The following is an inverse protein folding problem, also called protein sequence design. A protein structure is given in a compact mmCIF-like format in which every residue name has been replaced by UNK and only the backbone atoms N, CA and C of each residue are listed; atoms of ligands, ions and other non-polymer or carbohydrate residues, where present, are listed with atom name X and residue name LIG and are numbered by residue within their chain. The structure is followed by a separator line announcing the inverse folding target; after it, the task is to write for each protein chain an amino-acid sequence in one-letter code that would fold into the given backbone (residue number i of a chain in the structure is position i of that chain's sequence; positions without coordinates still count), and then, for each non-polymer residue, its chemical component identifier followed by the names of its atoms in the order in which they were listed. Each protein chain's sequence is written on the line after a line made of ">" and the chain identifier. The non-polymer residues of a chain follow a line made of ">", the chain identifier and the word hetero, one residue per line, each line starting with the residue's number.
data_IF_592549890690
#
_entry.id   IF_592549890690
#
_cell.length_a   1.000
_cell.length_b   1.000
_cell.length_c   1.000
_cell.angle_alpha   90.00
_cell.angle_beta   90.00
_cell.angle_gamma   90.00
#
_symmetry.space_group_name_H-M   'P 1'
#
loop_
_entity.id
_entity.type
_entity.pdbx_description
1 polymer ?
#
# COMPACT_ATOMS: atom_id res chain seq x y z
N UNK A 1 15.34 -23.55 35.60
CA UNK A 1 15.39 -23.74 34.02
C UNK A 1 16.36 -25.35 33.67
N UNK A 2 17.48 -25.33 34.55
CA UNK A 2 18.09 -27.20 34.67
C UNK A 2 16.56 -27.99 34.92
N UNK A 3 16.19 -28.19 35.79
CA UNK A 3 15.80 -28.90 36.66
C UNK A 3 13.86 -30.06 35.78
N UNK A 4 14.13 -28.58 34.97
CA UNK A 4 13.07 -29.22 34.14
C UNK A 4 13.29 -30.31 32.46
N UNK A 5 13.87 -29.38 32.58
CA UNK A 5 14.55 -30.20 31.14
C UNK A 5 14.85 -31.27 31.18
N UNK A 6 15.46 -32.03 32.30
CA UNK A 6 15.82 -33.52 32.57
C UNK A 6 14.30 -34.59 33.17
N UNK A 7 13.28 -33.45 33.51
CA UNK A 7 12.09 -34.47 33.56
C UNK A 7 11.44 -34.85 32.40
N UNK A 8 11.26 -34.45 31.50
CA UNK A 8 10.41 -34.60 30.44
C UNK A 8 11.38 -35.46 29.35
N UNK A 9 12.56 -35.17 29.47
CA UNK A 9 13.98 -36.40 28.22
C UNK A 9 14.07 -37.59 29.03
N UNK A 10 13.28 -38.79 28.69
CA UNK A 10 14.15 -40.20 29.28
C UNK A 10 15.14 -39.92 28.19
N UNK A 11 16.26 -40.84 28.28
CA UNK A 11 17.59 -41.30 28.02
C UNK A 11 17.58 -41.92 26.18
N UNK A 12 16.68 -41.04 25.56
CA UNK A 12 16.36 -41.94 24.65
C UNK A 12 17.34 -40.47 23.87
N UNK A 13 17.84 -40.50 22.16
CA UNK A 13 18.83 -39.65 21.47
C UNK A 13 17.65 -38.75 20.14
N UNK A 14 16.83 -37.30 21.02
CA UNK A 14 16.05 -37.10 20.26
C UNK A 14 16.44 -35.43 20.70
N UNK A 15 17.02 -34.26 19.77
CA UNK A 15 17.05 -33.39 19.66
C UNK A 15 15.85 -32.28 19.69
N UNK A 16 15.15 -31.95 20.86
CA UNK A 16 13.92 -31.26 20.14
C UNK A 16 14.50 -29.72 19.86
N UNK A 17 13.66 -29.52 18.80
CA UNK A 17 13.65 -28.44 18.16
C UNK A 17 12.31 -27.56 19.01
N UNK A 18 13.10 -26.63 20.07
CA UNK A 18 12.17 -25.49 21.14
C UNK A 18 12.46 -24.26 20.12
N UNK A 19 11.18 -23.35 19.46
CA UNK A 19 10.75 -22.25 19.37
C UNK A 19 10.17 -21.37 20.50
N UNK A 20 10.95 -20.31 21.15
CA UNK A 20 9.64 -19.31 22.08
C UNK A 20 9.32 -18.29 21.16
N UNK A 21 7.84 -18.00 21.10
CA UNK A 21 7.18 -17.19 20.66
C UNK A 21 6.82 -16.18 21.66
N UNK A 22 6.89 -14.61 21.54
CA UNK A 22 5.87 -13.80 22.71
C UNK A 22 4.82 -13.54 21.66
N UNK A 23 3.94 -13.95 22.24
CA UNK A 23 2.65 -13.53 21.48
C UNK A 23 2.09 -12.48 22.06
N UNK A 24 2.57 -11.98 23.41
CA UNK A 24 2.44 -10.68 24.26
C UNK A 24 2.85 -10.84 25.47
N UNK A 25 2.70 -9.92 26.41
CA UNK A 25 3.89 -9.33 27.87
C UNK A 25 3.12 -10.74 29.12
N UNK A 26 2.44 -11.61 28.72
CA UNK A 26 1.40 -12.41 29.77
C UNK A 26 1.65 -13.70 29.59
N UNK A 27 1.74 -14.23 28.23
CA UNK A 27 1.71 -15.91 27.59
C UNK A 27 2.93 -15.90 26.77
N UNK A 28 3.66 -17.17 26.97
CA UNK A 28 4.64 -17.83 26.74
C UNK A 28 4.18 -18.89 25.71
N UNK A 29 4.15 -19.75 24.71
CA UNK A 29 4.17 -20.68 23.89
C UNK A 29 5.45 -21.28 23.97
N UNK A 30 5.20 -22.48 24.19
CA UNK A 30 5.95 -23.86 24.28
C UNK A 30 5.46 -24.81 23.28
N UNK A 31 6.34 -24.74 21.54
CA UNK A 31 6.25 -25.24 20.63
C UNK A 31 7.37 -26.62 20.85
N UNK A 32 6.83 -27.79 20.67
CA UNK A 32 7.55 -29.05 20.81
C UNK A 32 7.00 -29.82 19.20
N UNK A 33 8.25 -29.79 18.49
CA UNK A 33 7.83 -30.79 17.31
C UNK A 33 8.81 -31.84 17.36
N UNK A 34 7.69 -33.25 17.36
CA UNK A 34 9.11 -34.45 17.75
C UNK A 34 8.86 -35.21 16.31
N UNK A 35 9.55 -35.56 15.60
CA UNK A 35 9.74 -36.16 14.56
C UNK A 35 9.89 -37.79 14.77
N UNK A 36 8.61 -38.51 14.75
CA UNK A 36 8.79 -40.00 14.92
C UNK A 36 9.35 -40.73 13.57
N UNK A 37 9.36 -40.93 12.57
CA UNK A 37 10.09 -40.94 11.90
C UNK A 37 10.01 -39.83 10.96
N UNK A 38 11.25 -40.39 9.10
CA UNK A 38 10.93 -39.41 8.46
C UNK A 38 10.03 -38.76 7.31
N UNK A 39 8.82 -39.57 7.82
CA UNK A 39 7.59 -38.67 7.06
C UNK A 39 6.11 -38.96 8.14
N UNK A 40 6.56 -39.01 9.64
CA UNK A 40 5.72 -38.51 10.31
C UNK A 40 6.30 -36.98 11.90
N UNK A 41 5.45 -36.29 11.38
CA UNK A 41 5.80 -35.25 12.94
C UNK A 41 4.90 -35.54 13.73
N UNK A 42 4.59 -35.45 14.84
CA UNK A 42 3.20 -35.07 15.70
C UNK A 42 3.78 -33.51 16.62
N UNK A 43 2.80 -32.57 16.12
CA UNK A 43 3.36 -31.54 17.03
C UNK A 43 2.39 -31.47 17.97
N UNK A 44 3.15 -30.92 19.41
CA UNK A 44 2.41 -30.66 20.55
C UNK A 44 2.70 -29.03 21.31
N UNK A 45 1.72 -28.53 21.05
CA UNK A 45 1.35 -26.75 21.33
C UNK A 45 1.14 -26.90 22.93
N UNK A 46 2.23 -26.73 23.73
CA UNK A 46 1.58 -26.42 25.38
C UNK A 46 1.72 -25.02 25.66
N UNK A 47 0.29 -24.47 26.23
CA UNK A 47 0.32 -23.27 26.63
C UNK A 47 0.83 -23.29 28.67
N UNK A 48 1.40 -22.59 28.11
CA UNK A 48 1.66 -21.62 29.63
C UNK A 48 1.16 -20.89 30.33
N UNK A 49 0.04 -20.51 31.00
CA UNK A 49 -0.13 -18.97 31.33
C UNK A 49 1.29 -18.76 32.44
N UNK A 50 1.74 -17.13 32.01
CA UNK A 50 2.70 -16.45 33.27
C UNK A 50 1.87 -15.91 34.63
N UNK A 51 1.92 -15.86 35.15
CA UNK A 51 1.97 -15.52 36.60
C UNK A 51 2.34 -15.06 37.74
N UNK A 52 1.86 -13.58 37.85
CA UNK A 52 2.58 -12.77 38.92
C UNK A 52 2.57 -13.40 40.23
N UNK A 53 3.48 -13.49 41.28
CA UNK A 53 3.77 -14.24 42.50
C UNK A 53 3.75 -15.56 42.69
N UNK A 54 4.49 -16.59 42.15
CA UNK A 54 4.83 -17.82 42.42
C UNK A 54 3.93 -18.74 43.85
N UNK A 55 2.30 -19.45 43.38
CA UNK A 55 2.26 -20.25 43.95
C UNK A 55 1.66 -21.13 42.30
N UNK A 56 1.62 -22.27 42.18
CA UNK A 56 1.02 -23.15 41.44
C UNK A 56 0.53 -24.04 41.55
N UNK A 57 -0.71 -23.97 40.76
CA UNK A 57 -1.86 -25.02 40.75
C UNK A 57 -2.01 -25.93 39.23
N UNK A 58 -2.38 -26.86 38.98
CA UNK A 58 -2.22 -27.49 37.43
C UNK A 58 -3.57 -27.44 37.47
N UNK A 59 -3.41 -26.62 35.97
CA UNK A 59 -4.92 -26.99 35.46
C UNK A 59 -5.13 -27.66 33.41
N UNK A 60 -5.84 -28.13 33.29
CA UNK A 60 -5.50 -29.04 32.09
C UNK A 60 -4.54 -28.95 31.38
N UNK A 61 -3.63 -30.12 30.50
CA UNK A 61 -3.10 -30.07 29.61
C UNK A 61 -4.49 -30.65 28.22
N UNK A 62 -4.64 -29.80 27.29
CA UNK A 62 -5.34 -29.85 26.02
C UNK A 62 -4.37 -30.25 24.88
N UNK A 63 -4.49 -31.78 25.19
CA UNK A 63 -3.92 -32.62 23.68
C UNK A 63 -4.69 -32.66 22.34
N UNK A 64 -4.59 -31.37 21.48
CA UNK A 64 -4.66 -31.95 20.20
C UNK A 64 -4.04 -33.06 19.49
N UNK A 65 -4.49 -34.18 18.88
CA UNK A 65 -3.86 -34.57 17.95
C UNK A 65 -4.37 -34.63 16.56
N UNK A 66 -3.86 -33.97 15.65
CA UNK A 66 -4.15 -34.14 13.90
C UNK A 66 -3.51 -34.93 12.84
N UNK A 67 -3.59 -35.94 12.88
CA UNK A 67 -2.80 -36.82 11.41
C UNK A 67 -3.07 -35.97 10.31
N UNK A 68 -2.07 -35.50 9.79
CA UNK A 68 -1.83 -34.96 8.44
C UNK A 68 -2.06 -36.23 7.40
N UNK A 69 -2.89 -36.90 6.33
CA UNK A 69 -2.77 -37.99 5.61
C UNK A 69 -2.36 -37.18 4.31
N UNK A 70 -1.16 -37.69 3.96
CA UNK A 70 -1.26 -36.92 2.19
C UNK A 70 -2.45 -37.28 1.24
N UNK A 71 -3.16 -36.53 0.61
CA UNK A 71 -4.30 -36.27 -0.22
C UNK A 71 -3.39 -35.93 -1.46
N UNK A 72 -3.34 -36.96 -2.62
CA UNK A 72 -2.90 -36.36 -4.07
C UNK A 72 -4.46 -35.25 -4.53
N UNK A 73 -3.80 -34.05 -4.37
CA UNK A 73 -4.49 -32.95 -4.75
C UNK A 73 -3.49 -32.81 -6.29
N UNK A 74 -4.18 -33.04 -7.07
CA UNK A 74 -3.94 -32.20 -8.80
C UNK A 74 -2.95 -30.35 -8.17
N UNK A 75 -2.27 -30.31 -9.11
CA UNK A 75 -1.44 -28.94 -9.28
C UNK A 75 -2.70 -27.77 -9.20
N UNK A 76 -3.57 -27.48 -8.81
CA UNK A 76 -3.91 -26.25 -8.20
C UNK A 76 -3.28 -24.90 -8.22
N UNK A 77 -2.72 -23.57 -9.53
CA UNK A 77 -2.48 -22.87 -9.61
C UNK A 77 -2.64 -22.48 -8.18
N UNK A 78 -0.71 -21.40 -8.08
CA UNK A 78 -1.05 -20.37 -7.11
C UNK A 78 -1.98 -19.20 -7.08
N UNK A 79 -2.90 -19.44 -6.15
CA UNK A 79 -3.33 -18.04 -5.85
C UNK A 79 -3.15 -17.16 -5.67
N UNK A 80 -3.66 -16.19 -6.90
CA UNK A 80 -2.85 -14.98 -7.03
C UNK A 80 -2.93 -13.91 -6.09
N UNK A 81 -2.39 -13.76 -4.98
CA UNK A 81 -2.77 -13.04 -3.53
C UNK A 81 -3.53 -11.33 -4.02
N UNK A 82 -3.50 -10.37 -4.99
CA UNK A 82 -3.85 -9.82 -5.34
C UNK A 82 -4.50 -9.69 -6.73
N UNK A 83 -6.12 -9.52 -6.84
CA UNK A 83 -6.71 -9.37 -8.40
C UNK A 83 -6.45 -7.96 -9.67
N UNK A 84 -6.40 -6.98 -8.43
CA UNK A 84 -5.99 -5.69 -8.99
C UNK A 84 -4.96 -5.12 -9.33
N UNK A 85 -3.64 -5.69 -8.54
CA UNK A 85 -2.55 -5.53 -8.71
C UNK A 85 -2.10 -6.76 -9.40
N UNK A 86 -0.51 -6.55 -10.27
CA UNK A 86 0.95 -6.92 -10.19
C UNK A 86 1.79 -6.92 -9.54
N UNK A 87 2.65 -7.76 -8.61
CA UNK A 87 3.70 -7.08 -7.96
C UNK A 87 4.62 -8.12 -8.49
N UNK A 88 6.34 -7.21 -8.46
CA UNK A 88 7.33 -8.07 -9.02
C UNK A 88 8.30 -7.40 -7.69
N UNK A 89 9.50 -8.53 -7.19
CA UNK A 89 10.56 -8.20 -6.57
C UNK A 89 11.44 -8.37 -7.51
N UNK A 90 12.37 -7.43 -8.35
CA UNK A 90 13.52 -7.71 -9.12
C UNK A 90 14.78 -6.67 -8.56
N UNK A 91 15.97 -6.80 -9.01
CA UNK A 91 16.74 -6.18 -8.95
C UNK A 91 16.60 -5.66 -7.75
N UNK A 92 16.61 -5.72 -6.31
CA UNK A 92 16.43 -5.47 -5.10
C UNK A 92 15.29 -4.14 -5.21
N UNK A 93 14.32 -3.96 -6.02
CA UNK A 93 13.08 -3.54 -5.72
C UNK A 93 11.54 -4.07 -5.82
N UNK A 94 10.83 -3.71 -5.47
CA UNK A 94 9.55 -3.89 -5.20
C UNK A 94 8.59 -3.17 -6.08
N UNK A 95 7.93 -3.84 -6.96
CA UNK A 95 6.81 -3.08 -7.69
C UNK A 95 5.92 -3.43 -8.10
N UNK A 96 4.76 -2.48 -7.69
CA UNK A 96 3.56 -2.28 -7.63
C UNK A 96 2.85 -1.71 -8.98
N UNK A 97 2.53 -2.56 -9.63
CA UNK A 97 1.37 -1.70 -11.40
C UNK A 97 0.02 -1.95 -10.91
N UNK A 98 -0.69 -1.00 -10.93
CA UNK A 98 -1.67 -0.93 -10.67
C UNK A 98 -2.43 -1.54 -12.29
N UNK A 99 -3.33 -2.90 -12.34
CA UNK A 99 -3.49 -3.88 -13.68
C UNK A 99 -5.06 -4.06 -13.46
N UNK A 100 -6.05 -2.60 -13.81
CA UNK A 100 -7.08 -2.74 -14.41
C UNK A 100 -7.09 -1.83 -15.74
N UNK A 101 -6.01 -1.81 -16.68
CA UNK A 101 -6.23 -1.58 -18.03
C UNK A 101 -7.49 -0.97 -18.38
N UNK A 102 -8.27 -2.11 -18.80
CA UNK A 102 -9.64 -1.93 -19.59
C UNK A 102 -10.29 -0.47 -18.46
N UNK A 103 -10.19 -0.54 -17.21
CA UNK A 103 -10.95 0.64 -16.60
C UNK A 103 -9.89 1.67 -16.09
N UNK A 104 -8.44 1.74 -17.20
CA UNK A 104 -7.52 2.76 -16.82
C UNK A 104 -7.50 3.08 -15.68
N UNK A 105 -7.18 1.88 -15.08
CA UNK A 105 -6.89 1.70 -13.30
C UNK A 105 -7.44 2.14 -12.87
N UNK A 106 -8.97 2.75 -12.73
CA UNK A 106 -9.58 3.66 -11.96
C UNK A 106 -9.62 3.01 -10.63
N UNK A 107 -9.20 3.61 -9.34
CA UNK A 107 -9.68 3.01 -8.02
C UNK A 107 -10.92 2.61 -7.55
N UNK A 108 -11.06 0.88 -7.73
CA UNK A 108 -12.11 0.28 -7.11
C UNK A 108 -11.55 0.32 -5.58
N UNK A 109 -12.93 0.04 -4.60
CA UNK A 109 -12.74 -0.23 -3.29
C UNK A 109 -12.05 -1.23 -2.88
N UNK A 110 -12.03 -2.53 -3.86
CA UNK A 110 -10.69 -3.57 -3.68
C UNK A 110 -9.81 -3.10 -4.62
N UNK A 111 -8.97 -2.34 -5.11
CA UNK A 111 -7.97 -1.87 -5.63
C UNK A 111 -6.90 -0.64 -4.45
N UNK A 112 -8.29 -0.37 -3.96
CA UNK A 112 -7.98 0.53 -3.03
C UNK A 112 -7.43 -0.08 -1.42
N UNK A 113 -8.34 -1.22 -0.97
CA UNK A 113 -7.71 -2.43 -0.02
C UNK A 113 -6.31 -2.99 -0.60
N UNK A 114 -6.30 -3.59 -1.78
CA UNK A 114 -5.29 -4.28 -2.43
C UNK A 114 -3.97 -3.44 -2.05
N UNK A 115 -3.94 -2.09 -2.60
CA UNK A 115 -2.75 -1.16 -2.34
C UNK A 115 -2.38 -1.42 -0.96
N UNK A 116 -3.42 -0.72 -0.22
CA UNK A 116 -2.99 -0.62 1.05
C UNK A 116 -2.21 -1.85 2.29
N UNK A 117 -2.68 -3.23 1.17
CA UNK A 117 -1.59 -4.40 1.74
C UNK A 117 -0.37 -4.67 1.12
N UNK A 118 -0.54 -4.01 -0.06
CA UNK A 118 1.00 -3.81 -0.95
C UNK A 118 2.17 -3.30 -0.52
N UNK A 119 1.12 -1.90 0.07
CA UNK A 119 2.13 -0.92 0.54
C UNK A 119 2.42 -1.14 2.39
N UNK A 120 1.90 -2.44 2.57
CA UNK A 120 1.84 -2.91 3.89
C UNK A 120 3.39 -3.99 3.60
N UNK A 121 2.95 -4.69 2.80
CA UNK A 121 4.03 -5.79 2.64
C UNK A 121 5.05 -5.11 1.83
N UNK A 122 5.47 -4.12 1.22
CA UNK A 122 6.81 -3.51 1.00
C UNK A 122 7.60 -3.03 1.46
N UNK A 123 6.79 -2.42 2.56
CA UNK A 123 7.33 -1.61 3.52
C UNK A 123 8.03 -2.85 4.55
N UNK A 124 7.79 -3.96 4.81
CA UNK A 124 8.59 -4.95 5.66
C UNK A 124 9.40 -5.65 4.87
N UNK A 125 9.41 -5.45 3.30
CA UNK A 125 10.29 -6.01 2.98
C UNK A 125 11.54 -6.03 2.46
N UNK A 126 12.63 -6.68 2.29
CA UNK A 126 13.95 -6.51 1.75
C UNK A 126 14.48 -5.55 0.97
N UNK A 127 13.36 -4.90 0.02
CA UNK A 127 13.68 -3.90 -1.07
C UNK A 127 14.47 -2.41 -1.00
N UNK A 128 15.12 -2.11 -1.57
CA UNK A 128 16.14 -0.70 -1.30
C UNK A 128 15.18 0.52 -1.17
N UNK A 129 13.89 0.23 -2.39
CA UNK A 129 12.74 1.09 -2.56
C UNK A 129 11.63 0.40 -2.97
N UNK A 130 10.13 1.22 -2.95
CA UNK A 130 9.76 0.96 -3.99
C UNK A 130 8.91 1.48 -4.80
N UNK A 131 8.28 0.84 -5.77
CA UNK A 131 7.96 1.72 -7.75
C UNK A 131 6.11 1.13 -7.12
N UNK A 132 5.93 2.41 -7.89
CA UNK A 132 4.23 2.04 -8.07
C UNK A 132 4.23 3.23 -9.31
N UNK A 133 3.36 1.89 -10.42
CA UNK A 133 3.17 2.13 -11.89
C UNK A 133 1.91 1.89 -12.19
N UNK A 134 1.42 1.98 -13.47
CA UNK A 134 -0.09 2.06 -14.39
C UNK A 134 0.14 0.56 -15.31
N UNK A 135 -0.41 -0.38 -15.28
CA UNK A 135 -0.62 -1.02 -16.87
C UNK A 135 -1.27 -0.52 -17.86
N UNK A 136 -0.72 -0.81 -19.56
CA UNK A 136 -1.52 0.04 -20.29
C UNK A 136 -1.08 1.38 -20.41
N UNK A 137 -1.98 2.29 -20.98
CA UNK A 137 -1.79 3.49 -21.29
C UNK A 137 -2.40 4.65 -20.08
N UNK A 138 -2.53 4.33 -19.05
CA UNK A 138 -2.86 5.21 -17.79
C UNK A 138 -2.17 4.83 -16.49
N UNK A 139 -1.51 5.30 -15.98
CA UNK A 139 -1.12 5.52 -14.37
C UNK A 139 -2.66 5.13 -14.11
N UNK A 140 -3.24 6.45 -13.77
CA UNK A 140 -4.52 5.83 -13.15
C UNK A 140 -5.40 6.72 -13.60
N UNK A 141 -6.82 6.77 -13.85
CA UNK A 141 -7.96 7.48 -13.98
C UNK A 141 -8.90 7.78 -12.80
N UNK A 142 -8.25 7.75 -11.32
CA UNK A 142 -8.70 8.14 -10.45
C UNK A 142 -9.72 7.51 -10.02
N UNK A 143 -10.67 7.78 -8.84
CA UNK A 143 -11.66 6.94 -8.24
C UNK A 143 -12.37 6.68 -9.52
N UNK A 144 -13.22 5.31 -9.35
CA UNK A 144 -13.54 4.27 -9.86
C UNK A 144 -15.73 5.05 -9.17
N UNK A 145 -16.10 6.31 -10.38
CA UNK A 145 -17.33 6.91 -10.40
C UNK A 145 -18.48 5.92 -10.55
N UNK A 146 -18.65 4.83 -11.38
CA UNK A 146 -19.39 3.90 -11.18
C UNK A 146 -19.87 3.32 -9.95
N UNK A 147 -19.29 3.21 -8.81
CA UNK A 147 -19.51 2.90 -7.40
C UNK A 147 -20.14 3.72 -7.02
N UNK A 148 -20.09 4.98 -7.36
CA UNK A 148 -21.06 6.18 -6.82
C UNK A 148 -22.60 6.09 -7.11
N UNK A 149 -22.82 5.69 -8.78
CA UNK A 149 -24.14 5.44 -8.94
C UNK A 149 -25.20 4.09 -8.30
N UNK A 150 -24.19 3.02 -8.44
CA UNK A 150 -24.72 1.95 -8.60
C UNK A 150 -25.56 1.87 -7.11
N UNK A 151 -24.44 2.11 -6.07
CA UNK A 151 -24.62 2.19 -4.54
C UNK A 151 -24.72 3.11 -3.61
N UNK A 152 -25.85 4.34 -3.57
CA UNK A 152 -25.61 5.37 -3.39
C UNK A 152 -25.27 5.35 -1.39
N UNK A 153 -25.98 4.37 -0.63
CA UNK A 153 -25.91 3.61 0.61
C UNK A 153 -24.53 3.01 0.59
N UNK A 154 -23.27 2.33 0.06
CA UNK A 154 -22.44 2.03 0.28
C UNK A 154 -21.28 3.35 0.38
N UNK A 155 -21.95 4.26 0.15
CA UNK A 155 -20.99 5.68 0.53
C UNK A 155 -21.53 6.10 1.98
N UNK A 156 -22.21 5.37 2.56
CA UNK A 156 -22.61 5.29 4.35
C UNK A 156 -21.80 4.23 4.91
N UNK A 157 -21.93 2.77 4.37
CA UNK A 157 -21.36 2.18 5.10
C UNK A 157 -19.79 2.01 5.18
N UNK A 158 -18.82 2.32 6.09
CA UNK A 158 -17.59 1.86 6.29
C UNK A 158 -16.64 0.97 5.63
N UNK A 159 -16.23 0.85 3.89
CA UNK A 159 -15.73 -0.07 3.42
C UNK A 159 -14.18 0.86 3.16
N UNK A 160 -14.05 2.10 2.86
CA UNK A 160 -12.98 2.52 2.41
C UNK A 160 -12.70 3.66 3.10
N UNK A 161 -11.72 3.62 3.77
CA UNK A 161 -11.09 5.16 4.57
C UNK A 161 -9.97 5.54 3.82
N UNK A 162 -10.65 7.11 3.23
CA UNK A 162 -9.22 7.77 2.70
C UNK A 162 -8.06 8.23 3.69
N UNK A 163 -8.44 8.46 4.57
CA UNK A 163 -7.32 9.04 5.81
C UNK A 163 -6.07 7.70 5.95
N UNK A 164 -6.43 6.67 6.30
CA UNK A 164 -5.93 5.32 6.39
C UNK A 164 -4.98 5.68 5.08
N UNK A 165 -5.87 5.20 3.98
CA UNK A 165 -5.03 5.16 2.50
C UNK A 165 -3.96 5.97 2.56
N UNK A 166 -4.38 7.32 2.30
CA UNK A 166 -3.68 8.45 2.24
C UNK A 166 -2.27 8.47 2.86
N UNK A 167 -2.14 7.79 4.47
CA UNK A 167 -1.57 7.62 6.18
C UNK A 167 -0.13 6.55 5.46
N UNK A 168 -0.53 5.36 4.15
CA UNK A 168 0.67 4.63 3.88
C UNK A 168 1.43 5.27 3.30
N UNK A 169 1.33 6.61 2.64
CA UNK A 169 2.05 6.98 1.38
C UNK A 169 3.13 8.49 2.43
N UNK A 170 2.53 8.79 3.19
CA UNK A 170 2.73 9.45 4.14
C UNK A 170 3.60 8.89 5.02
N UNK A 171 3.72 7.65 5.91
CA UNK A 171 4.44 6.66 6.84
C UNK A 171 4.95 5.39 5.70
N UNK A 172 5.53 5.77 4.66
CA UNK A 172 6.32 4.71 4.17
C UNK A 172 7.76 4.68 4.48
N UNK A 173 8.23 3.52 5.08
CA UNK A 173 9.65 3.67 5.91
C UNK A 173 10.93 3.79 5.08
N UNK A 174 10.87 3.38 3.62
CA UNK A 174 11.16 3.71 2.55
C UNK A 174 11.50 4.49 1.17
N UNK A 175 12.09 4.52 -0.10
CA UNK A 175 12.18 5.74 -1.13
C UNK A 175 10.67 4.45 -1.56
N UNK A 176 9.52 5.51 -1.96
CA UNK A 176 8.85 5.69 -2.75
C UNK A 176 8.80 6.42 -4.15
N UNK A 177 8.51 5.59 -5.17
CA UNK A 177 8.98 6.04 -6.66
C UNK A 177 8.02 5.97 -7.45
N UNK A 178 6.94 7.13 -8.06
CA UNK A 178 6.19 6.81 -9.10
C UNK A 178 6.76 6.95 -10.93
N UNK A 179 6.37 6.13 -11.15
CA UNK A 179 6.41 5.54 -12.71
C UNK A 179 5.54 5.73 -13.11
N UNK A 180 5.35 6.99 -14.10
CA UNK A 180 3.48 7.46 -14.50
C UNK A 180 4.00 7.38 -16.09
N UNK A 181 3.49 6.03 -16.56
CA UNK A 181 3.31 5.51 -17.85
C UNK A 181 2.44 6.34 -18.67
N UNK A 182 1.30 7.18 -18.10
CA UNK A 182 0.15 7.89 -19.00
C UNK A 182 -0.17 8.63 -17.94
N UNK A 183 -1.81 8.72 -18.18
CA UNK A 183 -2.18 9.88 -17.61
C UNK A 183 -2.39 9.42 -16.08
N UNK A 184 -2.22 10.42 -15.33
CA UNK A 184 -2.95 9.96 -13.66
C UNK A 184 -4.27 11.46 -12.82
N UNK A 185 -4.51 11.04 -12.40
CA UNK A 185 -6.12 11.56 -12.46
C UNK A 185 -6.61 11.97 -11.00
N UNK A 186 -7.41 12.53 -10.27
CA UNK A 186 -7.58 12.62 -9.38
C UNK A 186 -6.72 12.35 -8.55
N UNK A 187 -6.83 11.53 -7.54
CA UNK A 187 -6.24 11.11 -6.10
C UNK A 187 -4.62 10.12 -6.92
N UNK A 188 -5.13 10.27 -7.76
CA UNK A 188 -3.86 9.41 -8.45
C UNK A 188 -2.41 10.48 -8.70
N UNK A 189 -3.38 11.54 -9.32
CA UNK A 189 -2.61 13.00 -9.24
C UNK A 189 -1.88 13.50 -8.20
N UNK A 190 -2.49 13.42 -6.85
CA UNK A 190 -2.17 14.21 -5.69
C UNK A 190 -1.58 13.32 -5.21
N UNK A 191 -1.41 12.06 -4.94
CA UNK A 191 -0.84 11.38 -4.03
C UNK A 191 1.19 11.70 -4.78
N UNK A 192 1.04 11.74 -5.76
CA UNK A 192 2.46 12.22 -6.48
C UNK A 192 3.25 13.41 -5.79
N UNK A 193 2.89 14.12 -4.76
CA UNK A 193 2.79 15.07 -3.53
C UNK A 193 3.62 14.25 -2.32
N UNK A 194 3.40 13.34 -2.42
CA UNK A 194 3.97 12.39 -1.25
C UNK A 194 4.98 11.41 -2.00
N UNK A 195 5.38 10.89 -2.93
CA UNK A 195 6.73 10.15 -3.41
C UNK A 195 7.41 10.92 -3.22
N UNK A 196 8.50 10.08 -3.63
CA UNK A 196 10.01 10.58 -3.16
C UNK A 196 10.60 11.06 -4.52
N UNK A 197 10.46 10.43 -5.27
CA UNK A 197 10.85 10.89 -6.91
C UNK A 197 9.64 10.42 -7.98
N UNK A 198 9.38 11.26 -8.88
CA UNK A 198 8.29 10.62 -10.22
C UNK A 198 9.16 11.03 -11.00
N UNK A 199 9.05 9.83 -11.89
CA UNK A 199 9.30 9.60 -13.36
C UNK A 199 7.67 10.00 -14.16
N UNK A 200 8.17 10.46 -15.62
CA UNK A 200 7.30 10.22 -16.25
C UNK A 200 7.32 10.31 -17.60
N UNK A 201 6.08 9.40 -18.24
CA UNK A 201 6.46 9.63 -19.85
C UNK A 201 6.43 11.06 -20.20
N UNK A 202 6.66 11.07 -21.47
CA UNK A 202 5.87 12.43 -22.11
C UNK A 202 4.88 12.38 -22.75
N UNK A 203 3.90 11.25 -22.95
CA UNK A 203 2.55 11.08 -23.07
C UNK A 203 1.58 11.24 -21.65
N UNK A 204 2.62 11.37 -20.50
CA UNK A 204 1.90 11.42 -18.80
C UNK A 204 0.94 13.09 -18.80
N UNK A 205 -0.15 13.13 -18.29
CA UNK A 205 -0.57 14.19 -18.20
C UNK A 205 -1.46 14.33 -16.30
N UNK A 206 -1.53 15.52 -15.78
CA UNK A 206 -2.18 15.22 -14.12
C UNK A 206 -3.31 16.07 -14.85
N UNK A 207 -3.95 15.99 -13.93
CA UNK A 207 -5.64 16.26 -13.50
C UNK A 207 -6.31 16.18 -12.25
N UNK A 208 -6.62 17.50 -11.44
CA UNK A 208 -7.25 16.83 -10.41
C UNK A 208 -8.51 18.06 -10.27
N UNK A 209 -9.73 17.25 -10.98
CA UNK A 209 -11.02 17.45 -11.78
C UNK A 209 -11.77 17.89 -10.41
N UNK A 210 -11.46 18.19 -8.99
CA UNK A 210 -12.18 18.28 -7.83
C UNK A 210 -12.82 19.40 -7.98
N UNK A 211 -12.95 20.42 -8.49
CA UNK A 211 -14.00 21.63 -8.55
C UNK A 211 -15.15 21.11 -9.81
N UNK A 212 -14.90 20.63 -10.85
CA UNK A 212 -15.60 19.88 -11.77
C UNK A 212 -16.92 19.20 -11.06
N UNK A 213 -16.28 17.71 -10.32
CA UNK A 213 -16.76 17.04 -9.66
C UNK A 213 -17.50 17.35 -8.06
N UNK A 214 -17.27 18.83 -7.60
CA UNK A 214 -17.89 19.33 -6.43
C UNK A 214 -17.71 18.38 -5.49
N UNK A 215 -16.14 18.81 -5.11
CA UNK A 215 -15.02 18.13 -4.02
C UNK A 215 -13.86 19.00 -4.22
N UNK A 216 -13.34 18.99 -2.93
CA UNK A 216 -12.22 19.69 -2.55
C UNK A 216 -10.96 19.06 -2.88
N UNK A 217 -9.82 19.34 -2.80
CA UNK A 217 -8.54 18.60 -2.84
C UNK A 217 -8.71 17.48 -2.09
N UNK A 218 -7.54 16.69 -2.03
CA UNK A 218 -7.20 15.51 -1.37
C UNK A 218 -5.90 14.80 -1.23
N UNK A 219 -4.87 14.02 -0.37
CA UNK A 219 -4.00 13.22 -0.70
C UNK A 219 -2.97 14.30 -0.27
N UNK A 220 -3.33 15.39 0.72
CA UNK A 220 -2.42 16.72 1.25
C UNK A 220 -2.23 17.11 0.00
N UNK A 221 -2.78 17.28 -1.21
CA UNK A 221 -2.48 18.00 -2.20
C UNK A 221 -1.91 20.00 -2.01
N UNK A 222 -3.66 19.73 -0.89
CA UNK A 222 -3.96 21.42 -0.29
C UNK A 222 -2.45 22.02 -0.21
N UNK A 223 -1.66 21.45 0.56
CA UNK A 223 -0.17 21.46 0.92
C UNK A 223 0.95 21.08 0.09
N UNK A 224 1.16 20.06 -0.31
CA UNK A 224 2.02 19.58 -0.83
C UNK A 224 2.02 20.31 -2.18
N UNK A 225 1.15 20.64 -3.14
CA UNK A 225 0.89 21.19 -4.47
C UNK A 225 1.78 22.65 -4.18
N UNK A 226 0.97 23.58 -3.59
CA UNK A 226 1.17 25.04 -2.85
C UNK A 226 3.37 25.01 -3.14
N UNK A 227 3.95 23.69 -1.92
CA UNK A 227 4.79 23.99 -1.89
C UNK A 227 6.01 23.79 -3.16
N UNK A 228 5.48 22.47 -3.97
CA UNK A 228 6.33 22.34 -5.02
C UNK A 228 6.25 23.18 -5.78
N UNK A 229 5.08 23.96 -6.59
CA UNK A 229 4.83 24.50 -7.76
C UNK A 229 4.93 26.15 -7.46
N UNK A 230 4.74 26.11 -6.27
CA UNK A 230 4.09 27.63 -5.48
C UNK A 230 2.48 27.86 -5.35
N UNK A 231 2.23 29.00 -4.97
CA UNK A 231 1.16 29.33 -4.63
C UNK A 231 0.03 29.32 -5.87
N UNK A 232 0.24 30.36 -6.72
CA UNK A 232 -0.58 30.63 -7.68
C UNK A 232 -0.52 29.38 -8.89
N UNK A 233 0.18 29.25 -9.25
CA UNK A 233 0.10 27.57 -10.04
C UNK A 233 -0.51 26.68 -9.07
N UNK A 234 -0.56 26.42 -7.81
CA UNK A 234 -0.90 24.99 -7.50
C UNK A 234 -2.69 25.85 -7.09
N UNK A 235 -3.32 26.76 -7.32
CA UNK A 235 -4.50 27.60 -7.14
C UNK A 235 -4.80 27.03 -8.48
N UNK A 236 -4.01 27.52 -9.33
CA UNK A 236 -4.61 27.21 -11.05
C UNK A 236 -5.28 25.56 -11.35
N UNK A 237 -4.17 24.46 -10.42
CA UNK A 237 -4.09 23.67 -10.58
C UNK A 237 -5.37 22.97 -10.39
N UNK A 238 -5.41 23.16 -8.80
CA UNK A 238 -6.62 22.79 -7.34
C UNK A 238 -7.66 23.05 -8.10
N UNK A 239 -7.49 24.67 -8.39
CA UNK A 239 -9.45 25.30 -8.36
C UNK A 239 -9.76 25.77 -9.56
N UNK A 240 -9.23 25.46 -10.53
CA UNK A 240 -9.26 25.84 -12.05
C UNK A 240 -8.66 24.44 -12.87
N UNK A 241 -9.08 23.80 -11.91
CA UNK A 241 -8.73 22.31 -12.77
C UNK A 241 -7.88 22.42 -14.00
N UNK A 242 -6.67 23.25 -13.68
CA UNK A 242 -5.62 23.37 -14.97
C UNK A 242 -4.97 21.56 -15.18
N UNK A 243 -5.18 21.37 -16.74
CA UNK A 243 -4.18 20.12 -16.80
C UNK A 243 -2.79 20.59 -16.97
N UNK A 244 -2.03 19.71 -16.34
CA UNK A 244 -0.49 19.65 -16.80
C UNK A 244 -0.48 18.84 -17.61
N UNK A 245 0.87 18.87 -18.50
CA UNK A 245 1.51 17.98 -19.24
C UNK A 245 2.48 17.74 -18.67
N UNK A 246 3.31 16.36 -19.36
CA UNK A 246 4.19 15.65 -18.13
C UNK A 246 5.73 17.17 -18.15
N UNK A 247 6.06 17.72 -19.28
CA UNK A 247 6.76 18.71 -19.07
C UNK A 247 6.42 19.90 -18.00
N UNK A 248 5.60 20.84 -18.12
CA UNK A 248 4.54 21.45 -17.05
C UNK A 248 4.82 21.13 -16.06
N UNK A 249 4.34 19.75 -15.60
CA UNK A 249 4.47 18.95 -14.26
C UNK A 249 5.87 18.97 -13.86
N UNK A 250 7.17 18.41 -14.60
CA UNK A 250 8.49 18.66 -14.33
C UNK A 250 9.35 20.18 -14.30
N UNK A 251 8.70 21.12 -15.33
CA UNK A 251 9.01 22.51 -14.52
C UNK A 251 8.66 23.45 -13.47
N UNK A 252 7.44 22.53 -12.71
CA UNK A 252 6.94 22.98 -11.78
C UNK A 252 7.18 22.14 -10.08
N UNK A 253 8.02 20.94 -10.64
CA UNK A 253 9.05 20.00 -9.48
C UNK A 253 7.49 18.83 -9.03
N UNK A 254 6.67 18.81 -9.63
CA UNK A 254 5.97 17.61 -9.19
C UNK A 254 6.62 16.71 -10.39
N UNK A 255 7.49 16.50 -11.08
CA UNK A 255 7.69 15.58 -11.75
C UNK A 255 9.55 15.62 -11.69
N UNK A 256 10.07 14.53 -11.28
CA UNK A 256 11.56 14.66 -11.45
C UNK A 256 12.22 14.64 -12.60
N UNK A 257 12.05 13.75 -13.42
CA UNK A 257 12.25 13.77 -14.86
C UNK A 257 11.39 13.34 -16.16
N UNK A 258 11.17 13.66 -17.32
CA UNK A 258 10.41 13.44 -18.02
C UNK A 258 11.23 12.20 -19.14
N UNK A 259 10.77 11.35 -19.63
CA UNK A 259 11.48 10.14 -20.87
C UNK A 259 10.62 10.12 -21.90
N UNK A 260 10.64 9.76 -23.03
CA UNK A 260 10.08 9.94 -24.41
C UNK A 260 9.57 8.27 -24.12
N UNK A 261 8.22 8.34 -24.66
CA UNK A 261 7.13 7.49 -24.70
C UNK A 261 7.69 6.24 -25.83
N UNK A 262 8.48 6.29 -26.38
CA UNK A 262 9.14 5.34 -27.04
C UNK A 262 10.24 4.78 -26.22
N UNK A 263 10.70 4.75 -25.19
CA UNK A 263 12.12 4.43 -24.68
C UNK A 263 11.76 4.35 -23.31
N UNK A 264 10.94 4.71 -22.87
CA UNK A 264 10.04 4.89 -21.42
C UNK A 264 10.56 3.61 -20.36
N UNK A 265 10.04 2.65 -20.65
CA UNK A 265 10.37 1.44 -19.69
C UNK A 265 11.84 1.18 -19.70
N UNK A 266 12.31 1.27 -20.31
CA UNK A 266 13.62 0.76 -20.67
C UNK A 266 14.78 2.08 -20.05
N UNK A 267 14.54 3.14 -20.20
CA UNK A 267 15.57 4.32 -20.00
C UNK A 267 14.71 4.53 -17.97
N UNK A 268 13.83 4.18 -17.82
CA UNK A 268 13.33 4.35 -16.62
C UNK A 268 13.80 3.69 -15.35
N UNK A 269 14.26 1.51 -15.98
CA UNK A 269 14.25 0.55 -15.70
C UNK A 269 15.75 0.83 -15.46
N UNK A 270 16.89 1.48 -16.46
CA UNK A 270 18.14 1.57 -16.16
C UNK A 270 18.73 2.51 -15.04
N UNK A 271 17.44 3.52 -14.83
CA UNK A 271 18.15 4.77 -13.57
C UNK A 271 17.66 3.85 -12.35
N UNK A 272 16.47 3.18 -12.20
CA UNK A 272 16.04 2.46 -11.42
C UNK A 272 17.07 1.47 -10.45
N UNK A 273 17.54 0.77 -11.59
CA UNK A 273 18.34 -0.38 -11.27
C UNK A 273 19.54 0.07 -10.44
N UNK A 274 20.25 1.65 -11.04
CA UNK A 274 21.14 1.84 -10.56
C UNK A 274 21.18 2.48 -8.98
N UNK A 275 20.16 2.95 -8.60
CA UNK A 275 19.43 3.62 -7.36
C UNK A 275 19.37 1.97 -6.56
N UNK A 276 19.05 1.00 -6.55
CA UNK A 276 19.22 -0.42 -6.52
C UNK A 276 20.23 -0.86 -6.21
N UNK A 277 21.48 0.02 -6.39
CA UNK A 277 22.98 -0.52 -5.76
C UNK A 277 23.02 0.47 -4.47
N UNK A 278 22.21 1.31 -4.17
CA UNK A 278 22.90 2.21 -3.20
C UNK A 278 22.17 1.41 -1.70
N UNK A 279 23.23 1.77 -0.87
CA UNK A 279 23.07 1.62 0.62
C UNK A 279 21.14 1.55 1.22
N UNK A 280 20.73 0.91 1.37
CA UNK A 280 19.05 0.81 1.39
C UNK A 280 19.26 1.49 2.88
N UNK A 281 19.89 1.13 3.93
CA UNK A 281 19.51 2.21 5.24
C UNK A 281 20.15 3.15 5.64
N UNK A 282 20.62 3.78 4.15
CA UNK A 282 20.93 5.26 4.59
C UNK A 282 19.92 6.26 3.64
N UNK A 283 19.63 5.47 2.39
CA UNK A 283 18.37 6.06 1.99
C UNK A 283 16.93 5.86 2.79
N UNK A 284 16.58 4.71 3.40
CA UNK A 284 15.24 4.86 4.40
C UNK A 284 16.12 6.22 5.48
N UNK A 285 16.61 6.16 6.28
CA UNK A 285 17.25 6.95 7.60
C UNK A 285 16.87 8.88 6.72
N UNK A 286 17.98 8.69 5.76
CA UNK A 286 17.45 9.98 4.96
C UNK A 286 16.55 10.41 4.54
N UNK A 287 14.85 9.41 4.12
CA UNK A 287 13.91 10.33 3.70
C UNK A 287 13.26 10.14 5.41
N UNK A 288 13.30 9.65 6.10
CA UNK A 288 13.04 9.64 7.72
C UNK A 288 13.60 10.98 8.01
N UNK A 289 14.84 11.44 8.04
CA UNK A 289 14.75 12.82 8.36
C UNK A 289 14.35 14.11 7.35
N UNK A 290 13.98 13.60 6.21
CA UNK A 290 13.24 14.41 4.95
C UNK A 290 11.82 14.95 5.71
N UNK A 291 11.12 13.59 5.86
CA UNK A 291 9.69 13.32 5.80
C UNK A 291 9.29 13.96 7.22
N UNK A 292 9.90 13.65 8.47
CA UNK A 292 9.70 13.44 9.98
C UNK A 292 9.30 15.02 10.03
N UNK A 293 10.07 15.93 9.74
CA UNK A 293 9.99 17.52 9.67
C UNK A 293 8.71 17.76 9.60
N UNK A 294 8.25 17.21 8.64
CA UNK A 294 6.64 17.64 8.06
C UNK A 294 5.83 16.80 8.39
N UNK A 295 5.83 15.76 9.06
CA UNK A 295 4.86 14.23 9.50
C UNK A 295 3.50 14.94 9.85
N UNK A 296 3.71 15.27 10.93
CA UNK A 296 3.09 15.74 11.38
C UNK A 296 2.00 16.91 10.99
N UNK A 297 2.34 17.93 10.04
CA UNK A 297 1.82 18.86 9.42
C UNK A 297 0.74 18.29 8.34
N UNK A 298 1.64 17.25 7.87
CA UNK A 298 1.08 16.26 6.66
C UNK A 298 -0.40 15.24 7.15
N UNK A 299 -0.45 14.96 8.26
CA UNK A 299 -1.54 14.50 8.63
C UNK A 299 -2.33 15.20 9.27
N UNK A 300 -2.32 16.35 9.81
CA UNK A 300 -3.18 17.31 10.26
C UNK A 300 -4.11 18.05 8.72
N UNK A 301 -3.38 18.22 7.61
CA UNK A 301 -4.02 18.31 6.32
C UNK A 301 -4.69 17.39 5.97
N UNK A 302 -4.14 15.83 5.57
CA UNK A 302 -5.08 14.89 5.37
C UNK A 302 -5.87 14.48 6.20
N UNK A 303 -6.48 14.90 7.32
CA UNK A 303 -7.50 14.85 8.27
C UNK A 303 -8.25 15.74 8.03
N UNK A 304 -7.96 17.51 7.49
CA UNK A 304 -8.77 18.21 7.20
C UNK A 304 -9.46 17.79 5.97
N UNK A 305 -8.41 17.72 5.16
CA UNK A 305 -9.05 17.24 3.39
C UNK A 305 -9.90 16.20 4.16
N UNK A 306 -10.07 14.83 4.55
CA UNK A 306 -10.72 13.78 4.62
C UNK A 306 -12.24 14.43 5.38
N UNK A 307 -12.27 15.52 6.62
CA UNK A 307 -13.56 15.47 7.06
C UNK A 307 -14.13 16.77 5.93
N UNK A 308 -13.52 17.55 5.34
CA UNK A 308 -14.03 18.34 4.27
C UNK A 308 -15.05 17.61 3.15
N UNK A 309 -13.98 16.68 2.75
CA UNK A 309 -14.51 15.96 1.83
C UNK A 309 -15.88 14.95 1.61
N UNK A 310 -15.62 14.33 3.09
CA UNK A 310 -17.05 13.43 3.61
C UNK A 310 -18.05 14.29 3.82
N UNK A 311 -17.94 15.31 3.91
CA UNK A 311 -19.58 16.66 3.70
C UNK A 311 -19.45 16.62 1.90
N UNK A 312 -18.75 17.23 1.68
CA UNK A 312 -18.72 17.40 0.06
C UNK A 312 -19.36 16.53 -0.81
N UNK A 313 -18.94 15.28 -0.83
CA UNK A 313 -19.17 14.32 -1.47
C UNK A 313 -20.50 13.65 -1.22
N UNK A 314 -21.25 13.73 -0.38
CA UNK A 314 -22.77 13.97 0.68
C UNK A 314 -23.46 14.87 -0.22
N UNK A 315 -23.04 16.22 -0.50
CA UNK A 315 -23.95 17.64 -1.25
C UNK A 315 -24.43 17.54 -2.29
N UNK A 316 -25.52 17.97 -2.45
CA UNK A 316 -26.37 18.25 -3.70
C UNK A 316 -25.65 18.34 -4.76
N UNK A 317 -24.44 19.72 -4.82
CA UNK A 317 -23.80 20.33 -5.76
C UNK A 317 -22.62 18.59 -6.12
N UNK A 318 -21.89 18.01 -5.22
CA UNK A 318 -21.08 16.87 -5.82
C UNK A 318 -22.01 16.02 -6.37
N UNK A 319 -23.16 15.77 -6.22
CA UNK A 319 -24.34 14.63 -6.49
C UNK A 319 -24.22 15.19 -7.95
N UNK A 320 -25.12 16.57 -8.46
CA UNK A 320 -25.50 17.20 -9.74
C UNK A 320 -24.14 16.82 -10.44
N UNK A 321 -23.05 17.37 -10.27
CA UNK A 321 -21.76 17.56 -10.73
C UNK A 321 -21.77 15.76 -11.52
N UNK A 322 -21.80 15.20 -10.49
CA UNK A 322 -21.48 13.51 -10.83
C UNK A 322 -22.04 12.91 -11.86
N UNK A 323 -23.64 13.68 -11.61
CA UNK A 323 -24.48 13.12 -12.59
C UNK A 323 -24.24 13.96 -14.46
N UNK A 324 -24.16 14.93 -14.41
CA UNK A 324 -23.68 15.78 -15.47
C UNK A 324 -22.69 15.18 -16.45
N UNK A 325 -21.36 14.48 -14.80
CA UNK A 325 -20.77 13.71 -16.17
C UNK A 325 -20.69 12.45 -16.59
N UNK A 326 -21.43 12.11 -15.84
CA UNK A 326 -21.80 10.72 -16.85
C UNK A 326 -22.67 10.87 -18.21
N UNK A 327 -23.75 12.20 -17.88
CA UNK A 327 -24.20 12.25 -19.13
C UNK A 327 -23.78 13.27 -20.40
N UNK A 328 -22.91 13.81 -20.10
CA UNK A 328 -21.87 13.93 -20.92
C UNK A 328 -21.00 12.88 -21.72
N UNK A 329 -20.60 11.76 -20.78
CA UNK A 329 -19.71 11.08 -21.28
C UNK A 329 -20.62 10.12 -22.03
N UNK A 330 -21.92 9.77 -21.88
CA UNK A 330 -22.59 8.55 -22.49
C UNK A 330 -23.09 9.47 -23.96
N UNK A 331 -22.84 10.61 -24.10
CA UNK A 331 -22.83 11.49 -25.44
C UNK A 331 -21.60 11.80 -26.49
N UNK A 332 -20.58 10.84 -25.96
CA UNK A 332 -19.47 10.76 -26.68
C UNK A 332 -19.08 9.08 -27.29
#
# INVERSE_FOLDING_TARGET
>A
MASLRDKIIGDGAFKPHVAIYNINVYTLVYVFVFHLCKHKAKCFVIFFPLQKNGKVQPTSILLSSSVLKPTNAVNKSSQQKFETLHITHQDNITTITMNRPQRKNAFSLQMFNELELALDDAAADNSVFTVLTGAGDYFTSGNDLNNALQNPSEIKEEKFDLRRFVRKFIDFPKPLVAVVNGPAIGIGATILGLMDLVYASDKASFNTPFIKLGLCPEACSSYTFPKIMGFTKATEVLLFNKILTAQEACDLGLVTEVFPGSTFQQDVRARLKDYASLPKNSLAFSKQLIRGLEKEKLYAVCDAECDLLAKMVTSEEAMNAIIQFFQKKARL
#
